data_IF_667447430894
#
_entry.id   IF_667447430894
#
_cell.length_a   1.000
_cell.length_b   1.000
_cell.length_c   1.000
_cell.angle_alpha   90.00
_cell.angle_beta   90.00
_cell.angle_gamma   90.00
#
_symmetry.space_group_name_H-M   'P 1'
#
loop_
_entity.id
_entity.type
_entity.pdbx_description
1 polymer ?
#
# COMPACT_ATOMS: atom_id res chain seq x y z
N UNK A 1 6.99 13.22 -7.32
CA UNK A 1 6.89 11.98 -6.03
C UNK A 1 5.68 11.08 -5.56
N UNK A 2 4.26 11.56 -6.60
CA UNK A 2 3.30 10.54 -6.71
C UNK A 2 3.48 9.46 -7.99
N UNK A 3 3.52 9.71 -8.74
CA UNK A 3 3.05 9.01 -10.18
C UNK A 3 4.32 7.67 -10.53
N UNK A 4 5.22 7.19 -9.88
CA UNK A 4 6.03 6.25 -10.20
C UNK A 4 5.95 5.18 -8.93
N UNK A 5 6.22 5.55 -7.44
CA UNK A 5 5.46 4.67 -6.69
C UNK A 5 4.52 3.66 -6.59
N UNK A 6 3.25 4.65 -7.44
CA UNK A 6 1.77 4.07 -7.29
C UNK A 6 2.09 3.27 -8.08
N UNK A 7 2.30 2.99 -9.54
CA UNK A 7 2.68 2.18 -10.34
C UNK A 7 3.18 0.69 -9.98
N UNK A 8 4.68 0.84 -9.30
CA UNK A 8 5.01 -0.32 -8.45
C UNK A 8 3.97 -0.85 -7.60
N UNK A 9 3.72 0.21 -6.54
CA UNK A 9 2.54 -1.07 -5.66
C UNK A 9 1.43 -1.49 -6.71
N UNK A 10 0.84 -1.12 -7.68
CA UNK A 10 -0.36 -1.85 -8.74
C UNK A 10 0.19 -3.02 -9.17
N UNK A 11 1.48 -3.23 -9.58
CA UNK A 11 1.82 -4.11 -10.27
C UNK A 11 2.75 -5.15 -9.16
N UNK A 12 3.05 -4.58 -7.85
CA UNK A 12 3.12 -6.19 -6.88
C UNK A 12 2.05 -6.22 -6.29
N UNK A 13 0.99 -5.39 -6.35
CA UNK A 13 -0.57 -6.17 -5.75
C UNK A 13 -1.09 -6.94 -6.58
N UNK A 14 -1.07 -6.47 -8.24
CA UNK A 14 -1.49 -7.63 -9.22
C UNK A 14 -0.93 -9.12 -8.99
N UNK A 15 0.62 -9.18 -8.87
CA UNK A 15 1.18 -10.19 -8.61
C UNK A 15 1.42 -10.82 -7.63
N UNK A 16 0.67 -10.18 -6.38
CA UNK A 16 0.71 -10.82 -4.93
C UNK A 16 -0.97 -11.14 -4.90
N UNK A 17 -1.48 -10.75 -5.71
CA UNK A 17 -3.12 -11.12 -5.95
C UNK A 17 -3.31 -12.51 -6.94
N UNK A 18 -2.68 -12.50 -7.64
CA UNK A 18 -2.24 -13.48 -8.73
C UNK A 18 -1.92 -15.18 -8.17
N UNK A 19 -0.97 -14.74 -6.82
CA UNK A 19 -0.47 -16.01 -6.48
C UNK A 19 -1.80 -16.91 -5.22
N UNK A 20 -2.25 -15.57 -4.44
CA UNK A 20 -3.25 -16.15 -3.72
C UNK A 20 -4.53 -16.49 -4.81
N UNK A 21 -4.49 -16.58 -5.44
CA UNK A 21 -5.06 -17.74 -6.34
C UNK A 21 -6.29 -16.47 -6.73
N UNK A 22 -6.28 -15.20 -6.54
CA UNK A 22 -7.58 -14.69 -8.02
C UNK A 22 -7.01 -14.64 -9.19
N UNK A 23 -7.91 -14.48 -9.45
CA UNK A 23 -7.77 -14.90 -11.17
C UNK A 23 -8.62 -13.42 -11.88
N UNK A 24 -8.55 -12.73 -13.16
CA UNK A 24 -8.91 -12.37 -14.22
C UNK A 24 -9.18 -10.73 -13.53
N UNK A 25 -10.67 -10.85 -13.71
CA UNK A 25 -10.97 -9.05 -13.11
C UNK A 25 -10.10 -9.02 -11.91
N UNK A 26 -10.27 -9.98 -10.87
CA UNK A 26 -10.11 -9.52 -9.74
C UNK A 26 -8.62 -8.81 -9.36
N UNK A 27 -7.91 -9.50 -9.87
CA UNK A 27 -6.32 -9.55 -10.02
C UNK A 27 -6.64 -8.47 -10.40
N UNK A 28 -6.88 -7.51 -11.57
CA UNK A 28 -6.61 -6.35 -12.30
C UNK A 28 -7.32 -5.33 -11.30
N UNK A 29 -8.50 -5.51 -10.18
CA UNK A 29 -9.12 -5.14 -9.92
C UNK A 29 -8.58 -4.33 -8.28
N UNK A 30 -7.56 -5.32 -8.11
CA UNK A 30 -6.75 -5.28 -7.09
C UNK A 30 -5.35 -3.82 -7.04
N UNK A 31 -5.12 -4.52 -8.59
CA UNK A 31 -3.96 -3.77 -9.34
C UNK A 31 -4.22 -2.05 -9.27
N UNK A 32 -5.54 -1.61 -9.55
CA UNK A 32 -6.71 -0.32 -9.56
C UNK A 32 -6.33 0.09 -8.25
N UNK A 33 -6.66 -0.88 -7.27
CA UNK A 33 -6.74 -0.43 -5.81
C UNK A 33 -5.43 0.21 -5.67
N UNK A 34 -4.46 -0.66 -5.78
CA UNK A 34 -3.26 -0.31 -5.70
C UNK A 34 -2.33 0.86 -5.89
N UNK A 35 -2.75 1.17 -7.48
CA UNK A 35 -2.65 2.29 -8.21
C UNK A 35 -3.75 3.91 -7.41
N UNK A 36 -4.56 3.53 -7.27
CA UNK A 36 -5.69 4.72 -6.48
C UNK A 36 -5.08 4.78 -5.07
N UNK A 37 -4.75 4.05 -4.57
CA UNK A 37 -4.56 4.18 -2.62
C UNK A 37 -4.28 6.01 -2.14
N UNK A 38 -3.29 6.07 -3.47
CA UNK A 38 -3.04 7.10 -2.55
C UNK A 38 -3.20 8.41 -3.37
N UNK A 39 -4.48 8.42 -4.26
CA UNK A 39 -5.26 9.73 -4.69
C UNK A 39 -5.80 10.91 -3.58
N UNK A 40 -6.38 10.37 -2.76
CA UNK A 40 -6.29 10.97 -1.52
C UNK A 40 -5.24 12.52 -1.14
N UNK A 41 -3.76 12.14 -1.52
CA UNK A 41 -3.33 13.43 -0.94
C UNK A 41 -3.50 14.02 -2.01
N UNK A 42 -3.96 14.50 -2.92
CA UNK A 42 -4.57 15.65 -4.00
C UNK A 42 -4.73 16.53 -2.57
N UNK A 43 -5.34 16.18 -1.47
CA UNK A 43 -5.78 17.27 -0.40
C UNK A 43 -5.34 17.19 0.61
N UNK A 44 -3.73 16.71 0.54
CA UNK A 44 -2.79 17.43 1.53
C UNK A 44 -1.95 18.54 1.06
N UNK A 45 -1.77 19.57 1.95
CA UNK A 45 -1.00 20.45 0.93
C UNK A 45 0.52 20.18 0.50
N UNK A 46 0.76 20.62 -0.58
CA UNK A 46 2.34 20.14 -1.27
C UNK A 46 3.07 20.80 -0.52
N UNK A 47 2.91 21.92 0.31
CA UNK A 47 4.50 21.99 1.67
C UNK A 47 4.45 20.95 2.57
N UNK A 48 3.58 20.29 2.80
CA UNK A 48 3.80 18.89 3.99
C UNK A 48 4.32 17.57 3.13
N UNK A 49 4.06 17.14 1.88
CA UNK A 49 4.08 16.07 1.28
C UNK A 49 5.84 16.76 0.76
N UNK A 50 6.32 17.78 0.28
CA UNK A 50 7.46 18.15 -0.25
C UNK A 50 8.50 18.13 1.13
N UNK A 51 8.01 18.54 2.34
CA UNK A 51 8.92 18.43 3.59
C UNK A 51 10.06 17.78 3.72
N UNK A 52 10.96 18.74 4.32
CA UNK A 52 12.25 18.08 3.91
C UNK A 52 12.71 17.85 5.47
N UNK A 53 12.78 16.59 5.73
CA UNK A 53 12.92 15.85 7.06
C UNK A 53 12.32 15.32 8.02
N UNK A 54 11.62 15.57 9.14
CA UNK A 54 10.56 14.83 9.82
C UNK A 54 9.77 15.88 9.78
N UNK A 55 7.96 15.13 9.69
CA UNK A 55 6.66 15.81 9.91
C UNK A 55 6.72 15.72 11.67
N UNK A 56 6.33 17.15 12.36
CA UNK A 56 5.81 17.14 13.23
C UNK A 56 4.28 16.47 13.65
N UNK A 57 4.19 16.05 15.08
CA UNK A 57 2.94 15.14 14.93
C UNK A 57 1.77 15.93 14.55
N UNK A 58 1.55 17.09 14.64
CA UNK A 58 0.09 17.61 13.63
C UNK A 58 0.13 17.46 11.99
N UNK A 59 1.26 18.14 11.83
CA UNK A 59 1.53 18.10 10.38
C UNK A 59 1.30 16.09 9.71
N UNK A 60 1.90 15.68 10.68
CA UNK A 60 1.98 14.18 10.16
C UNK A 60 0.28 13.70 10.39
N UNK A 61 -0.57 14.13 11.34
CA UNK A 61 -1.92 14.08 11.28
C UNK A 61 -2.85 14.39 10.04
N UNK A 62 -2.14 15.82 9.58
CA UNK A 62 -2.99 15.97 7.93
C UNK A 62 -2.68 15.20 6.99
N UNK A 63 -1.41 14.98 6.53
CA UNK A 63 -0.97 13.83 5.67
C UNK A 63 -1.88 12.27 5.59
N UNK A 64 -2.07 11.73 7.55
CA UNK A 64 -2.71 10.57 7.78
C UNK A 64 -4.37 10.89 7.10
N UNK A 65 -4.94 11.59 6.83
CA UNK A 65 -6.01 11.91 6.28
C UNK A 65 -5.92 11.46 5.05
N UNK A 66 -5.25 11.30 4.27
CA UNK A 66 -5.26 10.92 2.90
C UNK A 66 -6.01 9.78 2.47
N UNK A 67 -6.07 8.48 3.47
CA UNK A 67 -7.02 6.97 2.69
C UNK A 67 -8.46 8.03 3.19
N UNK A 68 -8.48 8.76 3.93
CA UNK A 68 -10.22 9.37 4.03
C UNK A 68 -10.57 10.34 2.42
N UNK A 69 -9.18 10.82 2.41
CA UNK A 69 -10.14 11.49 1.38
C UNK A 69 -9.74 10.61 -0.15
N UNK A 70 -9.05 9.60 -0.20
CA UNK A 70 -9.01 8.37 -1.25
C UNK A 70 -10.68 8.03 -1.13
N UNK A 71 -10.81 7.37 -0.12
CA UNK A 71 -12.43 6.95 -0.04
C UNK A 71 -13.12 8.08 -0.40
N UNK A 72 -13.57 9.60 -0.12
CA UNK A 72 -14.50 10.33 -0.54
C UNK A 72 -13.64 10.51 -2.22
N UNK A 73 -13.31 10.46 -2.93
CA UNK A 73 -12.82 10.75 -3.80
C UNK A 73 -13.23 9.25 -4.86
N UNK A 74 -12.98 8.01 -4.65
CA UNK A 74 -13.62 7.21 -5.41
C UNK A 74 -14.82 6.66 -5.05
N UNK A 75 -15.38 6.95 -4.23
CA UNK A 75 -16.81 6.46 -3.65
C UNK A 75 -17.82 7.49 -4.34
N UNK A 76 -17.28 8.72 -4.97
CA UNK A 76 -18.17 9.86 -5.98
C UNK A 76 -18.04 9.07 -7.34
N UNK A 77 -17.52 7.99 -7.75
CA UNK A 77 -17.18 7.67 -9.44
C UNK A 77 -17.88 6.24 -9.06
N UNK A 78 -19.05 6.62 -10.23
CA UNK A 78 -19.72 5.05 -10.07
C UNK A 78 -19.43 4.13 -10.40
N UNK A 79 -19.06 2.58 -10.07
CA UNK A 79 -18.41 1.24 -10.29
C UNK A 79 -17.05 1.43 -9.82
N UNK A 80 -16.73 2.28 -9.06
CA UNK A 80 -15.67 2.30 -8.14
C UNK A 80 -15.78 1.60 -6.69
N UNK A 81 -16.98 1.22 -6.12
CA UNK A 81 -17.44 0.82 -4.85
C UNK A 81 -16.47 -0.22 -4.18
N UNK A 82 -16.33 -1.03 -4.90
CA UNK A 82 -15.31 -2.34 -4.16
C UNK A 82 -13.52 -1.44 -4.36
N UNK A 83 -13.57 -1.09 -5.18
CA UNK A 83 -12.06 -0.49 -5.68
C UNK A 83 -11.42 0.31 -4.41
N UNK A 84 -12.57 1.51 -4.25
CA UNK A 84 -12.61 2.39 -3.37
C UNK A 84 -12.34 2.00 -1.64
N UNK A 85 -13.02 0.76 -1.16
CA UNK A 85 -12.70 -0.12 0.23
C UNK A 85 -10.79 -0.14 0.10
N UNK A 86 -10.64 -1.07 -0.80
CA UNK A 86 -9.28 -1.28 -0.62
C UNK A 86 -7.71 -0.69 -0.99
N UNK A 87 -8.13 0.43 -2.15
CA UNK A 87 -7.55 1.37 -1.75
C UNK A 87 -7.54 2.21 -0.93
N UNK A 88 -8.66 2.47 0.24
CA UNK A 88 -8.58 3.32 1.65
C UNK A 88 -8.19 2.70 2.62
N UNK A 89 -8.12 1.57 2.37
CA UNK A 89 -7.89 0.43 3.95
C UNK A 89 -6.23 0.21 3.74
N UNK A 90 -5.80 0.31 2.76
CA UNK A 90 -4.18 0.29 3.03
C UNK A 90 -3.34 0.64 3.59
N UNK A 91 -4.07 1.52 4.93
CA UNK A 91 -2.89 2.06 6.06
C UNK A 91 -3.73 1.30 7.08
N UNK A 92 -5.14 0.38 7.15
CA UNK A 92 -5.26 -0.85 8.18
C UNK A 92 -4.75 -1.62 8.68
N UNK A 93 -4.69 -2.13 9.56
CA UNK A 93 -3.68 -2.70 10.72
C UNK A 93 -4.46 -3.80 11.21
N UNK A 94 -4.19 -5.56 11.03
CA UNK A 94 -5.53 -6.56 11.70
C UNK A 94 -5.27 -6.33 12.92
N UNK A 95 -4.25 -5.91 13.54
CA UNK A 95 -4.42 -5.54 15.08
C UNK A 95 -5.06 -4.31 15.32
N UNK A 96 -6.14 -3.36 14.53
CA UNK A 96 -6.96 -3.10 14.95
C UNK A 96 -6.37 -1.30 14.64
N UNK A 97 -4.70 -1.25 15.40
CA UNK A 97 -4.53 0.20 15.70
C UNK A 97 -4.00 0.78 14.36
N UNK A 98 -4.93 0.49 12.98
CA UNK A 98 -4.77 1.02 11.78
C UNK A 98 -5.43 2.59 11.61
N UNK A 99 -5.75 2.97 10.59
CA UNK A 99 -6.20 4.26 10.67
C UNK A 99 -6.74 4.32 8.54
N UNK A 100 -7.78 5.72 8.76
CA UNK A 100 -8.64 5.89 9.76
C UNK A 100 -10.11 5.18 9.65
N UNK A 101 -10.50 4.58 9.14
CA UNK A 101 -11.44 3.65 9.51
C UNK A 101 -11.64 2.59 10.59
N UNK A 102 -10.88 1.61 10.62
CA UNK A 102 -10.57 0.79 11.47
C UNK A 102 -11.76 -0.34 11.33
N UNK A 103 -11.79 -0.72 10.03
CA UNK A 103 -13.07 -1.38 9.87
C UNK A 103 -13.12 -3.33 11.25
N UNK A 104 -14.09 -3.31 11.34
CA UNK A 104 -13.95 -5.26 11.83
C UNK A 104 -13.38 -5.87 11.11
N UNK A 105 -13.25 -6.23 9.68
CA UNK A 105 -12.98 -6.66 8.67
C UNK A 105 -12.24 -6.08 7.80
N UNK A 106 -10.67 -6.73 7.57
CA UNK A 106 -9.78 -6.01 6.93
C UNK A 106 -10.00 -6.82 5.19
N UNK A 107 -10.67 -6.96 4.41
CA UNK A 107 -10.84 -7.75 2.41
C UNK A 107 -9.53 -7.96 2.74
N UNK A 108 -9.60 -9.58 1.77
CA UNK A 108 -7.79 -9.61 1.47
C UNK A 108 -7.38 -8.62 0.56
N UNK A 109 -8.41 -8.31 -0.34
CA UNK A 109 -7.26 -7.13 -1.46
C UNK A 109 -7.14 -6.12 -0.74
N UNK A 110 -7.82 -5.75 0.21
CA UNK A 110 -7.35 -4.46 1.17
C UNK A 110 -5.56 -4.85 2.04
N UNK A 111 -5.84 -6.23 2.27
CA UNK A 111 -4.28 -6.50 2.76
C UNK A 111 -3.46 -6.91 1.90
N UNK A 112 -3.41 -7.00 0.46
CA UNK A 112 -2.94 -7.19 -0.53
C UNK A 112 -2.14 -5.50 -0.65
N UNK A 113 -2.62 -4.72 -0.78
CA UNK A 113 -3.12 -3.38 -0.67
C UNK A 113 -2.02 -2.67 -0.56
N UNK A 114 -2.49 -2.64 0.98
CA UNK A 114 -1.49 -3.08 2.39
C UNK A 114 0.39 -2.90 2.02
N UNK A 115 0.29 -4.97 2.36
CA UNK A 115 1.51 -5.57 1.76
C UNK A 115 2.24 -5.02 1.20
N UNK A 116 1.51 -4.69 -0.30
CA UNK A 116 2.26 -4.21 -1.51
C UNK A 116 2.83 -2.79 -1.18
N UNK A 117 2.53 -1.80 -0.81
CA UNK A 117 2.60 -0.50 -0.34
C UNK A 117 4.14 -0.43 0.53
N UNK A 118 3.80 -1.33 1.58
CA UNK A 118 4.96 -1.49 2.90
C UNK A 118 6.16 -1.89 2.06
N UNK A 119 5.98 -3.35 1.50
CA UNK A 119 6.73 -4.08 0.26
C UNK A 119 7.77 -2.37 -0.52
N UNK A 120 6.77 -1.99 -1.18
CA UNK A 120 7.46 -0.99 -2.09
C UNK A 120 8.18 0.26 -1.34
N UNK A 121 7.30 0.98 -0.33
CA UNK A 121 8.33 1.61 0.84
C UNK A 121 9.31 1.43 1.25
N UNK A 122 9.98 -0.31 1.10
CA UNK A 122 11.16 -0.27 1.83
C UNK A 122 11.94 -0.95 1.06
N UNK A 123 11.79 -1.11 -0.22
CA UNK A 123 12.65 -1.82 -1.43
C UNK A 123 13.20 -0.57 -2.43
N UNK A 124 12.21 0.42 -2.44
CA UNK A 124 11.98 1.49 -3.27
C UNK A 124 13.33 2.63 -2.83
N UNK A 125 14.15 3.14 -3.84
CA UNK A 125 14.77 4.00 -4.02
C UNK A 125 14.60 5.51 -3.67
N UNK A 126 14.55 5.95 -2.61
CA UNK A 126 14.03 7.62 -2.61
C UNK A 126 15.07 8.23 -2.64
N UNK A 127 14.61 9.84 -3.07
CA UNK A 127 15.68 10.74 -3.13
C UNK A 127 16.86 10.92 -1.86
N UNK A 128 16.37 10.55 -0.47
CA UNK A 128 16.72 10.57 0.77
C UNK A 128 17.36 9.15 1.59
N UNK A 129 17.09 8.21 0.75
CA UNK A 129 17.21 7.08 1.47
C UNK A 129 17.41 6.09 0.25
N UNK A 130 18.59 5.00 -0.35
CA UNK A 130 18.47 3.91 -0.96
C UNK A 130 17.38 2.83 -0.15
N UNK A 131 17.31 2.13 -1.56
CA UNK A 131 15.66 1.00 -1.08
C UNK A 131 16.80 -0.30 0.31
N UNK A 132 16.16 -1.06 0.64
CA UNK A 132 17.00 -2.15 1.99
C UNK A 132 16.90 -3.53 1.04
N UNK A 133 17.86 -3.99 0.86
CA UNK A 133 17.83 -5.56 0.81
C UNK A 133 17.35 -6.41 0.84
N UNK A 134 16.96 -7.45 -0.21
CA UNK A 134 16.17 -8.65 0.09
C UNK A 134 15.87 -9.16 1.87
N UNK A 135 16.56 -8.83 2.19
CA UNK A 135 17.02 -10.08 4.18
C UNK A 135 16.58 -8.88 4.81
N UNK A 136 16.91 -8.01 4.57
CA UNK A 136 16.36 -6.50 5.56
C UNK A 136 14.78 -6.49 5.34
N UNK A 137 14.43 -5.85 4.07
CA UNK A 137 12.62 -5.93 3.92
C UNK A 137 11.85 -7.08 4.58
N UNK A 138 12.56 -8.29 4.54
CA UNK A 138 11.80 -9.56 4.62
C UNK A 138 11.87 -9.41 6.30
N UNK A 139 12.75 -9.16 6.82
CA UNK A 139 12.71 -9.03 8.29
C UNK A 139 12.21 -8.19 8.60
N UNK A 140 11.67 -6.83 8.50
CA UNK A 140 10.75 -5.75 8.79
C UNK A 140 9.56 -6.31 8.21
N UNK A 141 9.03 -6.73 7.34
CA UNK A 141 7.83 -7.76 7.09
C UNK A 141 7.47 -8.60 8.14
N UNK A 142 8.08 -9.37 8.59
CA UNK A 142 8.02 -10.47 9.44
C UNK A 142 7.86 -9.32 11.14
N UNK A 143 8.63 -8.34 11.41
CA UNK A 143 8.69 -8.27 11.96
C UNK A 143 7.15 -7.42 12.20
N UNK A 144 6.74 -6.89 11.65
CA UNK A 144 5.03 -6.33 10.99
C UNK A 144 3.92 -7.42 11.47
N UNK A 145 4.31 -8.40 10.99
CA UNK A 145 3.62 -9.28 11.26
C UNK A 145 3.40 -10.28 12.24
N UNK A 146 4.35 -10.12 13.14
CA UNK A 146 4.98 -10.65 14.64
C UNK A 146 3.79 -9.41 15.78
N UNK A 147 3.69 -8.06 15.04
CA UNK A 147 2.68 -7.10 15.82
C UNK A 147 1.46 -7.18 15.25
N UNK A 148 0.94 -7.87 14.57
CA UNK A 148 -0.14 -8.15 13.99
C UNK A 148 -0.37 -6.99 13.04
N UNK A 149 0.13 -6.57 12.82
CA UNK A 149 0.07 -5.36 11.41
C UNK A 149 -0.39 -5.73 10.11
N UNK A 150 0.68 -6.80 9.51
CA UNK A 150 0.48 -7.34 8.28
C UNK A 150 -0.02 -8.87 8.51
N UNK A 151 -1.29 -9.00 7.10
CA UNK A 151 -1.21 -10.42 6.97
C UNK A 151 -0.03 -11.34 6.77
N UNK A 152 0.22 -12.64 7.89
CA UNK A 152 1.11 -13.58 7.52
C UNK A 152 1.24 -14.33 6.22
N UNK A 153 -0.31 -14.45 6.27
CA UNK A 153 -0.30 -15.67 4.83
C UNK A 153 0.20 -15.11 3.47
N UNK A 154 0.19 -13.69 3.22
CA UNK A 154 0.48 -12.54 2.72
C UNK A 154 2.03 -12.73 2.25
N UNK A 155 2.44 -12.14 3.53
CA UNK A 155 3.75 -12.11 3.73
C UNK A 155 4.69 -13.22 3.23
N UNK A 156 4.13 -14.30 3.71
CA UNK A 156 4.65 -15.89 3.67
C UNK A 156 5.40 -16.19 1.99
N UNK A 157 4.07 -15.54 1.32
CA UNK A 157 4.32 -15.44 -0.32
C UNK A 157 5.46 -15.00 -0.47
N UNK A 158 6.18 -13.55 0.19
CA UNK A 158 7.19 -12.72 -0.51
C UNK A 158 8.43 -13.75 -0.70
N UNK A 159 8.92 -14.35 0.04
CA UNK A 159 10.65 -14.79 -0.23
C UNK A 159 10.30 -15.46 -1.92
N UNK A 160 9.37 -16.36 -2.29
CA UNK A 160 9.28 -17.21 -3.32
C UNK A 160 9.30 -16.07 -4.60
N UNK A 161 8.71 -15.42 -4.94
CA UNK A 161 8.12 -13.78 -6.01
C UNK A 161 9.16 -12.73 -5.62
N UNK A 162 10.04 -12.87 -4.50
CA UNK A 162 10.55 -11.72 -4.66
C UNK A 162 11.37 -10.97 -5.87
N UNK A 163 12.14 -11.84 -6.45
CA UNK A 163 12.93 -11.04 -7.18
C UNK A 163 11.73 -10.95 -7.99
N UNK A 164 11.07 -11.17 -9.10
CA UNK A 164 9.67 -11.03 -9.62
C UNK A 164 9.35 -10.17 -9.41
N UNK A 165 8.94 -9.64 -8.05
CA UNK A 165 8.07 -8.55 -7.55
C UNK A 165 9.15 -6.95 -8.06
N UNK A 166 10.11 -7.38 -7.68
CA UNK A 166 11.29 -6.46 -7.18
C UNK A 166 11.45 -6.14 -9.12
N UNK A 167 12.13 -6.61 -9.69
CA UNK A 167 12.01 -6.74 -11.10
C UNK A 167 10.73 -5.87 -12.04
N UNK A 168 9.57 -6.68 -11.68
CA UNK A 168 8.41 -5.76 -12.21
C UNK A 168 8.16 -4.24 -12.02
N UNK A 169 8.65 -4.37 -10.35
CA UNK A 169 8.93 -2.53 -9.96
C UNK A 169 9.71 -1.58 -10.61
N UNK A 170 11.29 -2.41 -10.99
CA UNK A 170 12.01 -1.83 -11.85
C UNK A 170 11.19 -1.58 -13.21
N UNK A 171 10.51 -1.86 -14.00
CA UNK A 171 10.03 -1.80 -15.21
C UNK A 171 8.96 -1.15 -14.72
N UNK A 172 8.47 -0.56 -14.06
CA UNK A 172 7.08 0.23 -14.37
C UNK A 172 6.75 1.54 -13.65
#
# INVERSE_FOLDING_TARGET
>A
MLSASTRKISCASELLAARLGLRGAGVRLVGIAGYLHDIGKLSVPVVLLDKPGKLAPDEMQLIRQHPYYTHQILSAVPGLETVCAWAAFHHERLDGTGYPFRPRHLPLEARIVAVADVFTAITEDRPYRPGMPKEACLSILYKMVCEGALDGDIVSYLPDIYDALHDAQAKA
#
